data_IF_543942329014
#
_entry.id   IF_543942329014
#
_cell.length_a   1.000
_cell.length_b   1.000
_cell.length_c   1.000
_cell.angle_alpha   90.00
_cell.angle_beta   90.00
_cell.angle_gamma   90.00
#
_symmetry.space_group_name_H-M   'P 1'
#
loop_
_entity.id
_entity.type
_entity.pdbx_description
1 polymer ?
#
# COMPACT_ATOMS: atom_id res chain seq x y z
N UNK A 1 4.44 -28.86 9.80
CA UNK A 1 5.79 -29.18 10.66
C UNK A 1 5.98 -30.62 10.48
N UNK A 2 5.39 -30.99 9.55
CA UNK A 2 5.32 -32.31 9.05
C UNK A 2 6.95 -32.74 8.35
N UNK A 3 7.55 -31.60 8.02
CA UNK A 3 9.04 -31.69 7.18
C UNK A 3 10.32 -30.69 8.09
N UNK A 4 9.49 -30.08 8.53
CA UNK A 4 9.96 -28.71 9.37
C UNK A 4 10.41 -28.33 10.71
N UNK A 5 9.69 -29.90 11.23
CA UNK A 5 9.78 -30.21 13.32
C UNK A 5 11.00 -29.62 13.83
N UNK A 6 12.17 -30.29 13.45
CA UNK A 6 13.46 -30.05 14.42
C UNK A 6 13.91 -28.61 13.86
N UNK A 7 13.75 -27.64 13.15
CA UNK A 7 14.00 -26.50 12.44
C UNK A 7 13.06 -25.76 13.82
N UNK A 8 12.00 -26.22 13.57
CA UNK A 8 10.92 -25.57 14.88
C UNK A 8 11.09 -25.32 16.13
N UNK A 9 11.56 -26.45 16.11
CA UNK A 9 11.79 -27.28 17.88
C UNK A 9 13.07 -26.77 18.55
N UNK A 10 14.21 -26.07 17.93
CA UNK A 10 15.09 -25.44 17.38
C UNK A 10 14.90 -24.05 18.19
N UNK A 11 14.60 -23.48 16.89
CA UNK A 11 13.81 -21.92 17.34
C UNK A 11 12.89 -22.16 18.63
N UNK A 12 11.84 -23.00 18.81
CA UNK A 12 11.03 -23.00 19.87
C UNK A 12 12.03 -22.80 21.46
N UNK A 13 12.88 -23.71 21.20
CA UNK A 13 14.29 -23.98 22.95
C UNK A 13 14.64 -22.28 22.91
N UNK A 14 14.90 -22.14 22.12
CA UNK A 14 15.85 -20.84 22.53
C UNK A 14 14.77 -19.50 22.97
N UNK A 15 13.85 -19.33 21.72
CA UNK A 15 12.52 -18.76 22.34
C UNK A 15 12.02 -18.46 23.75
N UNK A 16 12.14 -20.22 24.03
CA UNK A 16 11.85 -20.17 25.55
C UNK A 16 12.73 -20.13 26.39
N UNK A 17 13.94 -19.99 25.89
CA UNK A 17 15.36 -19.48 26.86
C UNK A 17 15.07 -18.42 27.10
N UNK A 18 14.98 -17.37 26.10
CA UNK A 18 14.73 -16.19 26.69
C UNK A 18 13.15 -15.70 27.02
N UNK A 19 13.02 -16.53 28.00
CA UNK A 19 11.83 -16.37 29.03
C UNK A 19 10.46 -16.44 28.08
N UNK A 20 9.88 -16.38 26.68
CA UNK A 20 9.16 -16.54 26.08
C UNK A 20 7.94 -17.72 26.15
N UNK A 21 6.84 -17.94 26.41
CA UNK A 21 6.10 -18.55 25.25
C UNK A 21 5.90 -19.26 24.59
N UNK A 22 5.97 -20.29 23.82
CA UNK A 22 5.76 -20.97 22.52
C UNK A 22 4.49 -21.38 22.26
N UNK A 23 3.84 -21.47 21.53
CA UNK A 23 2.23 -21.60 20.63
C UNK A 23 3.08 -22.17 19.32
N UNK A 24 2.26 -23.83 18.94
CA UNK A 24 2.97 -23.95 17.34
C UNK A 24 1.47 -24.14 16.04
N UNK A 25 1.75 -23.71 15.39
CA UNK A 25 0.66 -23.34 14.44
C UNK A 25 1.40 -24.51 13.58
N UNK A 26 0.73 -25.70 13.25
CA UNK A 26 1.10 -26.71 12.20
C UNK A 26 0.58 -26.26 11.02
N UNK A 27 0.82 -25.91 10.43
CA UNK A 27 0.59 -25.86 8.53
C UNK A 27 1.19 -27.15 7.91
N UNK A 28 1.45 -27.75 7.74
CA UNK A 28 1.85 -29.45 7.66
C UNK A 28 0.42 -30.08 6.64
N UNK A 29 0.93 -30.93 5.17
CA UNK A 29 -0.06 -31.28 4.48
C UNK A 29 -0.40 -32.96 4.82
N UNK A 30 0.41 -33.36 5.79
CA UNK A 30 0.36 -35.05 6.10
C UNK A 30 -0.16 -35.52 7.02
N UNK A 31 -0.78 -34.08 7.73
CA UNK A 31 -1.73 -34.92 8.77
C UNK A 31 -3.45 -34.49 8.49
N UNK A 32 -3.60 -33.59 7.67
CA UNK A 32 -4.79 -32.84 7.46
C UNK A 32 -5.88 -33.11 6.89
N UNK A 33 -6.75 -34.73 7.51
CA UNK A 33 -7.56 -35.38 6.67
C UNK A 33 -8.61 -34.60 6.07
N UNK A 34 -8.92 -33.47 6.98
CA UNK A 34 -10.04 -32.08 6.59
C UNK A 34 -9.82 -31.06 5.35
N UNK A 35 -8.79 -31.67 4.57
CA UNK A 35 -8.85 -31.02 3.26
C UNK A 35 -8.08 -31.98 2.47
N UNK A 36 -9.25 -32.76 1.75
CA UNK A 36 -9.06 -33.50 0.42
C UNK A 36 -8.76 -33.00 -0.85
N UNK A 37 -7.76 -32.22 -1.53
CA UNK A 37 -7.63 -31.82 -3.01
C UNK A 37 -6.31 -32.90 -3.50
N UNK A 38 -6.56 -33.51 -4.65
CA UNK A 38 -5.14 -33.39 -5.21
C UNK A 38 -4.32 -31.90 -5.53
N UNK A 39 -4.57 -31.29 -6.06
CA UNK A 39 -4.01 -30.16 -6.02
C UNK A 39 -3.81 -29.55 -4.75
N UNK A 40 -1.96 -29.23 -4.69
CA UNK A 40 -1.75 -29.44 -3.58
C UNK A 40 -1.25 -27.65 -3.20
N UNK A 41 -1.52 -26.82 -4.69
CA UNK A 41 -1.82 -25.20 -4.51
C UNK A 41 -3.27 -24.87 -3.59
N UNK A 42 -4.13 -25.74 -4.10
CA UNK A 42 -5.87 -25.33 -3.49
C UNK A 42 -5.87 -26.04 -1.60
N UNK A 43 -4.94 -26.89 -1.52
CA UNK A 43 -4.97 -27.76 0.06
C UNK A 43 -4.11 -26.66 0.71
N UNK A 44 -3.02 -26.44 0.01
CA UNK A 44 -2.16 -25.24 0.73
C UNK A 44 -2.98 -24.12 1.35
N UNK A 45 -3.91 -23.32 0.19
CA UNK A 45 -4.67 -22.26 0.58
C UNK A 45 -5.78 -22.25 1.92
N UNK A 46 -6.43 -23.43 1.66
CA UNK A 46 -7.21 -23.62 2.64
C UNK A 46 -6.40 -24.01 4.01
N UNK A 47 -5.56 -24.59 4.00
CA UNK A 47 -4.72 -24.76 5.20
C UNK A 47 -3.89 -23.00 5.66
N UNK A 48 -3.68 -22.63 4.88
CA UNK A 48 -3.30 -21.12 5.17
C UNK A 48 -4.97 -20.53 5.88
N UNK A 49 -5.64 -20.28 5.07
CA UNK A 49 -6.87 -19.63 5.79
C UNK A 49 -7.18 -20.16 7.05
N UNK A 50 -7.10 -21.47 7.47
CA UNK A 50 -7.66 -22.36 8.88
C UNK A 50 -6.41 -21.56 9.94
N UNK A 51 -5.05 -21.67 9.23
CA UNK A 51 -4.20 -21.07 10.21
C UNK A 51 -3.97 -19.72 10.62
N UNK A 52 -4.74 -19.20 9.39
CA UNK A 52 -4.75 -17.14 9.44
C UNK A 52 -5.92 -16.92 10.53
N UNK A 53 -7.13 -17.54 10.80
CA UNK A 53 -8.05 -17.21 11.26
C UNK A 53 -7.70 -17.97 13.09
N UNK A 54 -6.89 -18.49 13.04
CA UNK A 54 -6.84 -19.15 14.32
C UNK A 54 -5.06 -17.79 15.09
N UNK A 55 -4.60 -18.12 14.30
CA UNK A 55 -3.34 -17.25 14.57
C UNK A 55 -3.85 -15.39 14.75
N UNK A 56 -5.48 -14.80 13.96
CA UNK A 56 -5.64 -13.83 14.60
C UNK A 56 -6.68 -13.81 15.47
N UNK A 57 -7.41 -14.85 15.78
CA UNK A 57 -8.24 -15.04 17.06
C UNK A 57 -7.30 -15.39 18.59
N UNK A 58 -5.73 -15.96 18.23
CA UNK A 58 -4.76 -15.49 18.87
C UNK A 58 -4.26 -14.44 19.11
N UNK A 59 -3.89 -13.45 18.72
CA UNK A 59 -4.04 -12.20 18.30
C UNK A 59 -4.78 -11.43 19.17
N UNK A 60 -6.49 -11.43 18.44
CA UNK A 60 -6.82 -10.41 19.38
C UNK A 60 -7.10 -10.64 20.75
N UNK A 61 -6.85 -12.00 21.53
CA UNK A 61 -7.12 -12.58 22.93
C UNK A 61 -5.59 -11.54 23.56
N UNK A 62 -4.83 -11.59 22.95
CA UNK A 62 -3.68 -11.36 23.72
C UNK A 62 -2.20 -12.18 23.50
N UNK A 63 -2.87 -13.52 23.36
CA UNK A 63 -2.13 -14.56 23.48
C UNK A 63 -1.07 -14.61 22.40
N UNK A 64 -0.76 -13.90 21.22
CA UNK A 64 0.16 -13.81 20.71
C UNK A 64 0.89 -12.73 20.40
N UNK A 65 2.25 -12.32 20.42
CA UNK A 65 2.42 -11.21 20.53
C UNK A 65 4.15 -10.96 19.46
N UNK A 66 4.10 -12.04 18.61
CA UNK A 66 4.88 -12.08 17.17
C UNK A 66 4.93 -13.57 16.78
N UNK A 67 5.18 -13.38 15.73
CA UNK A 67 4.89 -14.58 14.77
C UNK A 67 6.39 -15.01 14.09
N UNK A 68 6.65 -16.29 13.96
CA UNK A 68 7.66 -16.60 13.25
C UNK A 68 7.92 -17.79 12.47
N UNK A 69 7.82 -17.70 11.00
CA UNK A 69 7.60 -18.64 10.38
C UNK A 69 9.12 -19.11 9.44
N UNK A 70 9.32 -20.14 9.25
CA UNK A 70 10.80 -21.25 9.11
C UNK A 70 9.50 -22.06 7.93
N UNK A 71 10.67 -22.14 6.77
CA UNK A 71 9.70 -22.58 5.26
C UNK A 71 10.41 -22.27 3.63
N UNK A 72 10.68 -23.28 3.32
CA UNK A 72 10.93 -23.22 1.76
C UNK A 72 9.99 -22.34 1.02
N UNK A 73 9.84 -22.47 -0.73
CA UNK A 73 9.09 -21.60 -1.27
C UNK A 73 7.24 -21.45 -0.84
N UNK A 74 6.94 -22.68 -0.83
CA UNK A 74 5.64 -23.39 -0.55
C UNK A 74 5.45 -22.34 0.69
N UNK A 75 6.07 -23.02 1.75
CA UNK A 75 6.27 -22.76 3.07
C UNK A 75 6.18 -21.29 3.63
N UNK A 76 6.58 -20.03 2.78
CA UNK A 76 6.78 -19.04 2.41
C UNK A 76 5.52 -17.91 1.83
N UNK A 77 4.72 -18.68 1.13
CA UNK A 77 3.66 -18.56 0.23
C UNK A 77 2.40 -18.75 1.54
N UNK A 78 2.30 -19.71 2.30
CA UNK A 78 1.71 -19.94 3.01
C UNK A 78 1.73 -19.05 4.58
N UNK A 79 3.02 -18.69 4.97
CA UNK A 79 3.10 -17.86 5.80
C UNK A 79 2.43 -16.22 5.88
N UNK A 80 3.04 -16.13 3.98
CA UNK A 80 2.23 -14.63 3.83
C UNK A 80 1.34 -14.47 4.33
N UNK A 81 -0.15 -15.52 3.49
CA UNK A 81 -1.23 -15.77 3.67
C UNK A 81 -1.40 -15.36 5.35
N UNK A 82 -1.29 -16.41 6.19
CA UNK A 82 -1.56 -16.34 7.11
C UNK A 82 -1.21 -15.04 8.19
N UNK A 83 -0.21 -14.45 8.05
CA UNK A 83 -0.07 -12.97 8.57
C UNK A 83 -0.78 -11.67 8.28
N UNK A 84 -1.20 -12.28 6.92
CA UNK A 84 -1.71 -10.77 6.15
C UNK A 84 -2.47 -9.85 7.11
N UNK A 85 -2.99 -10.37 7.80
CA UNK A 85 -4.07 -9.47 8.79
C UNK A 85 -3.85 -9.24 9.96
N UNK A 86 -2.43 -9.12 10.48
CA UNK A 86 -1.71 -9.27 11.53
C UNK A 86 -1.53 -7.91 11.15
N UNK A 87 -1.51 -6.62 12.30
CA UNK A 87 -1.42 -4.85 12.29
C UNK A 87 -0.35 -4.70 12.00
N UNK A 88 0.43 -3.64 11.28
CA UNK A 88 1.32 -2.66 10.72
C UNK A 88 2.18 -2.91 12.07
N UNK A 89 3.32 -3.08 12.17
CA UNK A 89 4.28 -2.96 12.87
C UNK A 89 4.55 -4.28 14.36
N UNK A 90 3.44 -4.66 13.82
CA UNK A 90 3.36 -5.98 14.83
C UNK A 90 4.69 -6.97 14.11
N UNK A 91 4.91 -7.70 15.23
CA UNK A 91 6.33 -8.63 14.64
C UNK A 91 6.19 -9.81 13.77
N UNK A 92 6.29 -9.86 12.46
CA UNK A 92 6.65 -10.95 11.60
C UNK A 92 8.28 -10.75 11.31
N UNK A 93 8.07 -12.33 11.49
CA UNK A 93 9.62 -12.83 11.13
C UNK A 93 9.35 -13.96 10.41
N UNK A 94 10.12 -14.06 9.23
CA UNK A 94 10.29 -15.30 8.26
C UNK A 94 11.67 -15.44 8.18
N UNK A 95 12.15 -17.38 7.98
CA UNK A 95 13.40 -17.72 7.69
C UNK A 95 13.02 -18.71 6.56
N UNK A 96 13.45 -18.37 5.27
CA UNK A 96 13.52 -18.92 4.25
C UNK A 96 14.36 -19.09 3.23
N UNK A 97 14.62 -20.71 2.62
CA UNK A 97 15.24 -20.98 1.72
C UNK A 97 14.32 -20.38 0.21
N UNK A 98 13.29 -19.46 0.41
CA UNK A 98 12.80 -19.19 -1.51
C UNK A 98 13.52 -18.15 -1.80
N UNK A 99 12.82 -18.59 -3.05
CA UNK A 99 13.45 -17.62 -4.53
C UNK A 99 13.58 -15.83 -4.09
N UNK A 100 14.55 -15.44 -4.55
CA UNK A 100 14.19 -13.82 -4.24
C UNK A 100 13.00 -13.23 -4.61
N UNK A 101 12.32 -13.78 -5.49
CA UNK A 101 11.51 -12.91 -6.31
C UNK A 101 9.82 -13.56 -5.02
N UNK A 102 9.79 -14.65 -5.20
CA UNK A 102 8.94 -14.56 -3.70
C UNK A 102 9.32 -13.65 -2.52
N UNK A 103 10.21 -14.08 -2.25
CA UNK A 103 10.90 -12.78 -1.01
C UNK A 103 9.98 -11.45 -0.97
N UNK A 104 10.24 -11.03 -2.21
CA UNK A 104 10.33 -9.19 -2.64
C UNK A 104 9.30 -8.96 -3.60
N UNK A 105 7.79 -10.53 -3.10
CA UNK A 105 6.17 -9.95 -3.28
C UNK A 105 6.09 -9.87 -2.04
N UNK A 106 6.78 -10.85 -0.75
CA UNK A 106 6.22 -11.02 0.36
C UNK A 106 6.09 -9.24 1.23
N UNK A 107 7.88 -8.94 0.60
CA UNK A 107 8.36 -7.59 1.06
C UNK A 107 7.55 -6.25 0.48
N UNK A 108 6.75 -6.54 -0.34
CA UNK A 108 6.11 -5.43 -1.35
C UNK A 108 4.50 -5.72 -0.45
N UNK A 109 4.36 -6.70 -0.11
CA UNK A 109 2.58 -6.56 0.37
C UNK A 109 2.43 -6.53 2.05
N UNK A 110 3.57 -6.86 2.96
CA UNK A 110 3.82 -7.14 4.25
C UNK A 110 5.06 -6.33 4.90
N UNK A 111 5.00 -5.61 6.12
CA UNK A 111 5.39 -5.47 7.17
C UNK A 111 6.59 -6.54 7.74
N UNK A 112 6.82 -7.48 6.76
CA UNK A 112 7.64 -8.45 6.99
C UNK A 112 9.13 -8.38 7.31
N UNK A 113 9.78 -8.93 8.49
CA UNK A 113 11.01 -9.27 8.34
C UNK A 113 11.75 -11.02 7.60
N UNK A 114 12.35 -10.59 6.57
CA UNK A 114 13.00 -11.61 6.07
C UNK A 114 14.00 -11.76 6.25
N UNK A 115 14.23 -13.40 6.84
CA UNK A 115 15.53 -14.00 7.17
C UNK A 115 15.97 -15.15 5.71
N UNK A 116 16.45 -14.43 4.58
CA UNK A 116 17.03 -15.63 3.39
C UNK A 116 17.88 -16.65 4.58
N UNK A 117 17.74 -18.08 4.10
CA UNK A 117 18.76 -19.31 4.64
C UNK A 117 20.09 -18.73 3.64
N UNK A 118 20.15 -18.82 2.36
CA UNK A 118 20.88 -19.39 1.24
C UNK A 118 21.35 -20.59 0.80
N UNK A 119 20.77 -21.90 1.78
CA UNK A 119 21.14 -22.88 1.71
C UNK A 119 19.54 -23.43 2.21
N UNK A 120 19.01 -24.41 1.55
CA UNK A 120 18.09 -25.22 1.78
C UNK A 120 17.98 -26.00 3.79
N UNK A 121 16.96 -25.99 4.02
CA UNK A 121 16.61 -26.27 5.42
C UNK A 121 15.96 -28.27 5.38
N UNK A 122 17.14 -28.81 5.77
CA UNK A 122 16.82 -30.30 6.12
C UNK A 122 17.38 -30.59 7.22
N UNK A 123 16.94 -29.77 8.60
CA UNK A 123 17.55 -30.03 9.73
C UNK A 123 18.15 -29.03 10.11
N UNK A 124 18.84 -28.80 11.41
CA UNK A 124 19.74 -28.28 12.30
C UNK A 124 20.93 -28.79 12.04
N UNK A 125 22.02 -27.78 11.30
CA UNK A 125 23.67 -27.72 11.35
C UNK A 125 24.10 -27.04 11.31
N UNK A 126 25.90 -26.91 11.81
CA UNK A 126 26.83 -26.11 11.87
C UNK A 126 26.09 -24.40 11.34
N UNK A 127 25.57 -24.51 9.75
CA UNK A 127 25.65 -23.24 9.19
C UNK A 127 23.98 -22.88 9.51
N UNK A 128 23.14 -24.00 9.49
CA UNK A 128 21.79 -23.41 9.65
C UNK A 128 21.29 -23.24 11.37
N UNK A 129 21.71 -23.45 11.88
CA UNK A 129 21.86 -23.44 13.47
C UNK A 129 21.96 -21.71 13.82
N UNK A 130 23.27 -20.88 12.83
CA UNK A 130 23.33 -19.59 13.39
C UNK A 130 22.70 -18.86 12.94
N UNK A 131 22.20 -19.16 11.57
CA UNK A 131 20.27 -18.49 11.35
C UNK A 131 19.52 -17.96 11.81
N UNK A 132 19.09 -19.70 12.21
CA UNK A 132 17.98 -20.04 13.22
C UNK A 132 18.18 -19.58 14.32
N UNK A 133 19.27 -19.44 15.18
CA UNK A 133 19.69 -18.91 16.56
C UNK A 133 19.51 -17.68 16.11
N UNK A 134 19.98 -16.70 15.17
CA UNK A 134 19.80 -15.15 15.35
C UNK A 134 18.35 -15.00 15.00
N UNK A 135 17.71 -15.62 14.23
CA UNK A 135 16.48 -15.38 13.94
C UNK A 135 14.98 -15.62 15.27
N UNK A 136 15.81 -16.43 16.03
CA UNK A 136 14.65 -16.94 17.43
C UNK A 136 15.07 -15.67 18.45
N UNK A 137 16.54 -15.52 18.69
CA UNK A 137 17.00 -14.60 19.61
C UNK A 137 16.30 -13.05 18.97
N UNK A 138 16.13 -12.26 17.37
CA UNK A 138 15.37 -11.35 16.95
C UNK A 138 13.96 -11.55 17.01
N UNK A 139 13.64 -12.21 16.85
CA UNK A 139 11.92 -12.13 17.38
C UNK A 139 11.95 -12.42 18.83
N UNK A 140 12.69 -13.15 19.75
CA UNK A 140 12.23 -12.92 21.54
C UNK A 140 12.33 -11.70 21.82
N UNK A 141 13.68 -11.02 20.75
CA UNK A 141 13.76 -9.56 21.61
C UNK A 141 12.42 -8.79 21.16
N UNK A 142 11.66 -9.45 20.14
CA UNK A 142 10.46 -8.03 19.48
C UNK A 142 9.78 -7.91 20.31
N UNK A 143 9.05 -6.26 20.70
CA UNK A 143 7.65 -6.41 21.89
C UNK A 143 6.27 -5.42 20.60
N UNK A 144 5.18 -6.21 20.72
CA UNK A 144 4.52 -5.28 19.83
C UNK A 144 3.92 -4.56 21.00
N UNK A 145 3.85 -3.44 20.70
CA UNK A 145 3.02 -2.48 21.74
C UNK A 145 2.00 -1.89 20.85
N UNK A 146 0.98 -2.56 20.90
CA UNK A 146 0.04 -1.58 20.36
C UNK A 146 -0.31 -0.54 20.32
N UNK A 147 -0.62 0.24 19.38
CA UNK A 147 -0.47 1.93 18.79
C UNK A 147 -1.50 2.62 20.35
N UNK A 148 -0.89 3.18 21.21
CA UNK A 148 -2.48 3.63 21.83
C UNK A 148 -2.85 5.02 21.09
N UNK A 149 -4.55 5.02 21.02
CA UNK A 149 -4.72 5.85 20.15
C UNK A 149 -4.30 6.90 19.74
N UNK A 150 -3.89 7.79 19.20
CA UNK A 150 -2.84 8.86 18.58
C UNK A 150 -4.13 9.61 18.98
N UNK A 151 -4.02 11.18 20.03
CA UNK A 151 -4.72 12.07 20.06
C UNK A 151 -4.55 13.04 18.58
N UNK A 152 -3.05 12.89 17.94
CA UNK A 152 -2.69 13.79 17.27
C UNK A 152 -3.64 13.27 15.64
N UNK A 153 -4.14 13.77 14.49
CA UNK A 153 -5.58 13.16 13.86
C UNK A 153 -4.24 13.01 12.56
N UNK A 154 -3.91 11.87 11.92
CA UNK A 154 -3.01 11.95 10.67
C UNK A 154 -3.42 11.39 9.38
N UNK A 155 -3.08 12.27 8.67
CA UNK A 155 -3.65 12.55 7.08
C UNK A 155 -2.93 12.10 6.24
N UNK A 156 -3.31 10.72 5.29
CA UNK A 156 -2.46 9.95 4.00
C UNK A 156 -2.27 11.12 2.81
N UNK A 157 -1.01 11.41 2.27
CA UNK A 157 -1.31 12.05 1.46
C UNK A 157 -0.35 11.33 0.39
N UNK A 158 -0.89 11.38 -1.29
CA UNK A 158 -0.18 10.43 -2.40
C UNK A 158 0.10 11.84 -2.79
N UNK A 159 1.95 11.60 -3.45
CA UNK A 159 3.20 12.31 -4.31
C UNK A 159 3.89 11.59 -5.24
N UNK A 160 4.00 11.99 -6.02
CA UNK A 160 5.37 12.01 -6.97
C UNK A 160 5.99 13.18 -6.94
N UNK A 161 7.09 12.89 -7.91
CA UNK A 161 8.21 13.78 -8.59
C UNK A 161 7.68 15.17 -8.96
N UNK A 162 6.78 15.25 -10.01
CA UNK A 162 5.89 16.18 -10.46
C UNK A 162 5.06 17.04 -9.54
N UNK A 163 4.66 16.39 -8.47
CA UNK A 163 3.73 16.88 -7.41
C UNK A 163 3.94 17.11 -5.78
N UNK A 164 5.30 16.90 -6.01
CA UNK A 164 6.02 17.13 -5.13
C UNK A 164 6.08 18.14 -4.24
N UNK A 165 5.83 19.48 -4.88
CA UNK A 165 5.75 21.23 -4.32
C UNK A 165 4.36 21.11 -3.68
N UNK A 166 3.12 20.41 -4.12
CA UNK A 166 1.62 20.84 -3.70
C UNK A 166 2.01 19.81 -2.49
N UNK A 167 2.33 18.69 -2.66
CA UNK A 167 2.54 17.80 -1.22
C UNK A 167 3.12 17.73 0.26
N UNK A 168 4.27 18.61 -0.06
CA UNK A 168 5.29 19.66 0.67
C UNK A 168 4.37 21.01 0.98
N UNK A 169 3.76 21.36 0.38
CA UNK A 169 3.00 22.45 0.87
C UNK A 169 1.75 21.93 1.93
N UNK A 170 0.88 21.30 1.66
CA UNK A 170 0.05 20.49 2.35
C UNK A 170 0.64 19.90 4.12
N UNK A 171 1.53 18.82 3.89
CA UNK A 171 2.38 18.48 5.07
C UNK A 171 3.00 19.95 5.80
N UNK A 172 3.29 20.85 5.36
CA UNK A 172 3.41 22.06 6.01
C UNK A 172 2.29 22.80 6.64
N UNK A 173 1.40 22.99 5.89
CA UNK A 173 -0.12 23.58 6.68
C UNK A 173 -0.70 22.70 7.31
N UNK A 174 -0.29 21.30 6.93
CA UNK A 174 -1.14 20.08 8.25
C UNK A 174 -0.40 20.44 9.16
N UNK A 175 1.03 20.29 9.81
CA UNK A 175 1.74 20.63 10.53
C UNK A 175 1.73 21.56 11.52
N UNK A 176 1.43 22.91 10.99
CA UNK A 176 1.04 24.21 11.36
C UNK A 176 -0.84 23.89 12.61
N UNK A 177 -1.19 22.65 11.92
CA UNK A 177 -2.66 22.43 12.71
C UNK A 177 -2.52 21.21 13.98
N UNK A 178 -1.02 20.54 13.32
CA UNK A 178 -0.74 19.65 14.84
C UNK A 178 -1.42 18.71 14.25
N UNK A 179 -0.89 18.13 12.66
CA UNK A 179 -1.42 16.91 12.71
C UNK A 179 -0.72 16.41 11.78
N UNK A 180 -0.51 15.05 11.50
CA UNK A 180 0.73 14.34 11.12
C UNK A 180 0.31 14.52 9.78
N UNK A 181 1.01 14.25 8.54
CA UNK A 181 0.79 14.21 7.16
C UNK A 181 1.52 12.69 6.92
N UNK A 182 1.31 11.79 6.51
CA UNK A 182 2.41 10.53 5.65
C UNK A 182 1.89 10.52 4.12
N UNK A 183 2.78 10.86 3.52
CA UNK A 183 3.72 11.03 2.23
C UNK A 183 3.56 9.34 1.86
N UNK A 184 2.57 9.33 0.69
CA UNK A 184 2.77 8.02 0.10
C UNK A 184 3.32 8.26 -1.26
N UNK A 185 4.67 7.80 -2.24
CA UNK A 185 4.45 7.44 -3.60
C UNK A 185 3.81 7.26 -4.36
N UNK A 186 2.98 7.74 -5.46
CA UNK A 186 2.32 7.02 -6.16
C UNK A 186 3.17 6.58 -7.44
N UNK A 187 3.94 5.07 -6.88
CA UNK A 187 4.50 4.13 -7.88
C UNK A 187 3.67 2.82 -7.58
N UNK A 188 2.74 2.63 -7.48
CA UNK A 188 2.20 1.20 -7.38
C UNK A 188 1.79 0.79 -5.62
N UNK A 189 3.17 0.48 -5.88
CA UNK A 189 2.95 0.47 -4.28
C UNK A 189 3.05 0.72 -3.17
N UNK A 190 2.99 2.00 -3.28
CA UNK A 190 2.70 3.22 -2.04
C UNK A 190 1.10 3.26 -2.18
N UNK A 191 0.98 3.59 -3.34
CA UNK A 191 -1.13 3.55 -3.29
C UNK A 191 -1.63 2.00 -2.77
N UNK A 192 -1.17 1.40 -3.08
CA UNK A 192 -1.69 0.05 -2.35
C UNK A 192 -1.46 -0.17 -0.90
N UNK A 193 -0.14 0.54 -0.32
CA UNK A 193 0.40 0.66 1.10
C UNK A 193 -0.92 1.76 1.69
N UNK A 194 -0.86 2.27 1.08
CA UNK A 194 -1.77 3.41 1.93
C UNK A 194 -3.55 3.36 1.90
N UNK A 195 -4.02 2.51 0.93
CA UNK A 195 -5.02 2.01 0.77
C UNK A 195 -5.27 1.18 2.17
N UNK A 196 -4.08 0.08 2.10
CA UNK A 196 -4.03 -1.05 2.97
C UNK A 196 -4.35 -0.72 4.54
N UNK A 197 -3.41 0.97 4.80
CA UNK A 197 -3.01 1.29 5.92
C UNK A 197 -4.41 1.91 6.22
N UNK A 198 -5.12 2.72 5.33
CA UNK A 198 -6.44 2.99 5.42
C UNK A 198 -7.46 2.41 6.12
N UNK A 199 -7.83 0.98 5.47
CA UNK A 199 -8.52 -0.33 6.17
C UNK A 199 -8.04 -0.71 7.35
N UNK A 200 -7.04 -0.81 7.60
CA UNK A 200 -6.31 -0.61 8.86
C UNK A 200 -6.79 0.02 9.89
N UNK A 201 -7.44 1.32 9.24
CA UNK A 201 -7.83 2.42 10.60
C UNK A 201 -6.66 3.43 10.94
N UNK A 202 -5.31 3.49 10.55
CA UNK A 202 -4.27 4.18 10.71
C UNK A 202 -4.53 5.89 10.16
N UNK A 203 -5.53 6.04 9.58
CA UNK A 203 -5.66 7.49 9.09
C UNK A 203 -6.98 7.91 9.26
N UNK A 204 -6.86 8.98 9.72
CA UNK A 204 -8.26 10.34 9.55
C UNK A 204 -8.53 10.67 8.37
N UNK A 205 -7.86 11.38 7.58
CA UNK A 205 -8.18 11.45 6.30
C UNK A 205 -7.24 11.49 5.20
N UNK A 206 -7.88 11.37 3.58
CA UNK A 206 -6.58 11.34 2.88
C UNK A 206 -6.82 12.51 1.99
N UNK A 207 -5.52 13.12 1.31
CA UNK A 207 -5.20 14.04 0.37
C UNK A 207 -4.71 13.22 -1.07
N UNK A 208 -5.81 12.89 -1.64
CA UNK A 208 -5.56 11.41 -2.75
C UNK A 208 -4.62 12.66 -3.84
N UNK A 209 -4.20 13.38 -3.74
CA UNK A 209 -3.30 14.86 -4.89
C UNK A 209 -2.87 13.92 -6.21
N UNK A 210 -2.38 12.55 -6.14
CA UNK A 210 -1.76 12.08 -7.06
C UNK A 210 -1.96 10.72 -7.61
N UNK A 211 -3.04 11.17 -8.14
CA UNK A 211 -3.39 9.46 -8.72
C UNK A 211 -3.33 8.71 -10.03
N UNK A 212 -2.02 8.72 -10.75
CA UNK A 212 -1.54 8.38 -11.62
C UNK A 212 -1.23 7.32 -12.24
N UNK A 213 -1.79 6.33 -10.99
CA UNK A 213 -1.40 4.93 -10.82
C UNK A 213 -2.56 4.52 -11.14
N UNK A 214 -3.71 5.09 -11.46
CA UNK A 214 -4.88 4.74 -12.55
C UNK A 214 -4.79 4.77 -13.88
N UNK A 215 -3.79 6.28 -14.45
CA UNK A 215 -3.56 5.43 -16.02
C UNK A 215 -2.30 4.52 -16.04
N UNK A 216 -1.59 4.43 -15.33
CA UNK A 216 -1.08 2.87 -14.87
C UNK A 216 -1.75 1.72 -15.03
N UNK A 217 -2.78 1.65 -13.84
CA UNK A 217 -3.75 0.64 -14.37
C UNK A 217 -4.64 0.35 -15.73
N UNK A 218 -5.63 1.22 -16.07
CA UNK A 218 -5.62 1.75 -17.27
C UNK A 218 -4.58 1.10 -18.76
N UNK A 219 -3.55 1.46 -18.62
CA UNK A 219 -2.75 1.79 -19.88
C UNK A 219 -1.83 0.46 -19.81
N UNK A 220 -1.27 0.29 -19.12
CA UNK A 220 -0.07 -1.41 -18.71
C UNK A 220 0.63 -0.46 -18.20
N UNK A 221 0.85 0.50 -17.06
CA UNK A 221 1.90 0.55 -16.81
C UNK A 221 2.48 0.12 -15.81
N UNK A 222 4.08 0.43 -15.30
CA UNK A 222 4.39 -0.35 -14.50
C UNK A 222 4.55 0.03 -12.99
N UNK A 223 3.82 1.32 -12.60
CA UNK A 223 3.74 2.09 -11.58
C UNK A 223 1.79 1.62 -11.49
N UNK A 224 0.98 0.47 -11.61
CA UNK A 224 -0.59 0.42 -11.22
C UNK A 224 -0.38 0.03 -9.76
N UNK A 225 -1.30 0.69 -9.01
CA UNK A 225 -1.45 -0.18 -7.77
C UNK A 225 -2.99 -0.79 -7.57
N UNK A 226 -3.64 -1.16 -8.85
CA UNK A 226 -4.56 -2.37 -8.90
C UNK A 226 -5.84 -1.80 -8.70
N UNK A 227 -6.27 -2.90 -8.53
CA UNK A 227 -7.84 -2.35 -9.10
C UNK A 227 -8.87 -1.42 -7.81
N UNK A 228 -8.21 -1.88 -6.60
CA UNK A 228 -8.99 -1.11 -5.31
C UNK A 228 -8.46 0.25 -5.04
N UNK A 229 -7.50 1.05 -6.32
CA UNK A 229 -7.36 2.35 -5.73
C UNK A 229 -7.92 2.99 -5.84
N UNK A 230 -8.08 3.96 -4.79
CA UNK A 230 -9.03 5.06 -4.46
C UNK A 230 -10.24 4.40 -3.21
N UNK A 231 -9.82 3.24 -3.52
CA UNK A 231 -11.43 2.84 -2.36
C UNK A 231 -11.68 2.82 -1.09
N UNK A 232 -10.63 2.25 -0.44
CA UNK A 232 -10.51 2.32 1.38
C UNK A 232 -10.58 3.35 2.02
N UNK A 233 -10.96 4.98 1.35
CA UNK A 233 -11.53 6.22 2.05
C UNK A 233 -12.84 5.87 2.06
N UNK A 234 -13.16 5.72 0.88
CA UNK A 234 -14.30 5.55 0.91
C UNK A 234 -15.09 4.89 1.58
N UNK A 235 -15.01 3.83 0.98
CA UNK A 235 -15.22 2.35 2.29
C UNK A 235 -15.39 2.28 3.89
N UNK A 236 -14.38 3.03 4.55
CA UNK A 236 -14.18 3.28 5.86
C UNK A 236 -14.50 4.61 6.37
N UNK A 237 -15.23 5.27 5.68
CA UNK A 237 -16.04 6.59 5.73
C UNK A 237 -15.30 7.46 6.27
N UNK A 238 -13.97 7.68 6.39
CA UNK A 238 -13.38 8.77 6.29
C UNK A 238 -12.74 9.68 5.39
N UNK A 239 -12.53 11.32 5.45
CA UNK A 239 -12.68 12.32 4.26
C UNK A 239 -11.84 11.98 3.23
N UNK A 240 -11.83 11.99 1.94
CA UNK A 240 -11.26 11.67 1.22
C UNK A 240 -11.44 12.93 -0.26
N UNK A 241 -10.27 13.45 -0.06
CA UNK A 241 -9.97 14.48 -1.26
C UNK A 241 -8.91 13.73 -2.61
N UNK A 242 -9.62 14.36 -3.52
CA UNK A 242 -9.00 13.72 -4.91
C UNK A 242 -8.89 15.08 -5.86
N UNK A 243 -7.17 14.69 -6.20
CA UNK A 243 -6.89 15.65 -7.50
C UNK A 243 -6.07 14.72 -8.43
N UNK A 244 -6.08 14.88 -9.53
CA UNK A 244 -5.66 14.62 -10.54
C UNK A 244 -4.44 14.34 -10.87
N UNK A 245 -3.57 14.92 -9.80
CA UNK A 245 -1.94 14.58 -10.25
C UNK A 245 -1.46 13.85 -10.99
N UNK A 246 -0.49 14.33 -11.96
CA UNK A 246 0.08 13.11 -12.64
C UNK A 246 -0.58 12.34 -13.50
N UNK A 247 -2.30 12.31 -13.84
CA UNK A 247 -2.70 11.35 -14.57
C UNK A 247 -2.66 11.80 -15.83
N UNK A 248 -1.58 12.80 -16.27
CA UNK A 248 -1.03 13.20 -17.91
C UNK A 248 0.03 12.25 -17.95
N UNK A 249 0.42 11.06 -17.29
CA UNK A 249 1.32 9.97 -17.62
C UNK A 249 1.15 8.92 -17.26
N UNK A 250 1.46 7.90 -17.72
CA UNK A 250 1.85 6.41 -17.80
C UNK A 250 3.30 6.30 -17.73
N UNK A 251 3.45 5.31 -16.09
CA UNK A 251 5.24 5.01 -16.19
C UNK A 251 5.31 3.54 -16.90
N UNK A 252 6.55 3.78 -17.62
CA UNK A 252 7.46 2.13 -18.09
C UNK A 252 8.81 2.58 -17.55
N UNK A 253 9.46 1.32 -18.34
CA UNK A 253 10.72 1.67 -17.99
C UNK A 253 11.84 2.03 -18.38
N UNK A 254 12.96 1.43 -18.88
CA UNK A 254 14.04 1.83 -20.06
C UNK A 254 12.96 1.95 -21.27
N UNK A 255 13.33 3.01 -22.25
CA UNK A 255 12.80 3.18 -23.87
C UNK A 255 12.47 2.01 -24.18
N UNK A 256 13.18 0.66 -24.52
CA UNK A 256 13.19 -0.30 -25.18
C UNK A 256 11.97 -1.41 -24.47
N UNK A 257 11.53 -0.69 -23.34
CA UNK A 257 10.55 -1.78 -22.46
C UNK A 257 9.16 -1.12 -22.29
N UNK A 258 9.03 0.24 -23.81
CA UNK A 258 7.79 0.50 -23.73
C UNK A 258 6.97 -0.26 -24.83
N UNK A 259 5.78 -0.99 -24.46
CA UNK A 259 5.28 -1.88 -25.60
C UNK A 259 4.99 -1.15 -27.16
N UNK A 260 4.99 -1.94 -27.92
CA UNK A 260 5.60 -1.86 -29.34
C UNK A 260 4.11 -0.75 -30.16
N UNK A 261 2.96 -0.69 -29.15
CA UNK A 261 2.01 -0.05 -29.33
C UNK A 261 1.73 1.06 -29.10
N UNK A 262 2.54 2.02 -28.26
CA UNK A 262 2.97 3.15 -28.11
C UNK A 262 4.43 3.78 -28.34
N UNK A 263 5.25 2.90 -29.28
CA UNK A 263 6.37 3.06 -29.49
C UNK A 263 5.97 4.87 -30.40
N UNK A 264 5.58 5.41 -31.25
CA UNK A 264 4.99 6.48 -32.14
C UNK A 264 4.08 7.53 -30.74
N UNK A 265 4.09 7.48 -29.58
CA UNK A 265 3.33 8.45 -28.70
C UNK A 265 4.34 9.29 -28.56
N UNK A 266 4.43 10.48 -27.51
CA UNK A 266 4.71 11.17 -27.24
C UNK A 266 5.29 10.69 -25.44
N UNK A 267 6.70 10.27 -25.89
CA UNK A 267 6.98 9.83 -24.92
C UNK A 267 8.24 10.72 -24.83
N UNK A 268 8.94 10.82 -22.71
CA UNK A 268 9.27 11.55 -22.64
C UNK A 268 10.42 10.39 -21.61
N UNK A 269 11.81 10.44 -21.90
CA UNK A 269 13.04 9.72 -20.90
C UNK A 269 13.32 10.74 -19.73
N UNK A 270 12.55 10.48 -18.54
CA UNK A 270 12.43 10.57 -17.29
C UNK A 270 14.03 10.25 -16.41
N UNK A 271 14.65 9.26 -16.49
CA UNK A 271 15.86 8.94 -16.18
C UNK A 271 16.22 8.12 -17.57
N UNK A 272 17.34 7.69 -17.42
CA UNK A 272 17.85 6.02 -18.11
C UNK A 272 17.16 5.20 -17.74
N UNK A 273 16.20 4.77 -16.51
CA UNK A 273 15.79 3.73 -16.29
C UNK A 273 14.12 4.00 -16.61
N UNK A 274 13.49 5.17 -16.75
CA UNK A 274 12.15 5.21 -16.89
C UNK A 274 11.12 6.36 -17.90
N UNK A 275 10.76 5.49 -18.60
CA UNK A 275 10.33 6.81 -19.64
C UNK A 275 8.60 6.48 -19.52
N UNK A 276 8.47 7.70 -19.45
CA UNK A 276 6.87 8.69 -19.08
C UNK A 276 6.34 8.29 -20.72
N UNK A 277 4.85 7.86 -21.39
CA UNK A 277 4.09 8.07 -22.04
C UNK A 277 3.10 9.09 -21.58
N UNK A 278 2.73 10.33 -22.62
CA UNK A 278 1.44 11.22 -22.42
C UNK A 278 0.53 10.59 -23.05
N UNK A 279 -0.54 10.73 -21.33
CA UNK A 279 -1.58 10.35 -21.66
C UNK A 279 -2.63 11.10 -23.15
N UNK A 280 -3.49 10.51 -23.79
CA UNK A 280 -4.39 11.21 -24.82
C UNK A 280 -5.79 11.69 -24.02
N UNK A 281 -6.27 12.68 -25.15
CA UNK A 281 -7.75 13.22 -25.01
C UNK A 281 -8.64 11.85 -23.84
N UNK A 282 -8.76 10.92 -25.07
CA UNK A 282 -9.30 9.50 -24.57
C UNK A 282 -9.08 9.07 -23.69
N UNK A 283 -7.57 8.60 -23.62
CA UNK A 283 -7.48 8.22 -21.94
C UNK A 283 -7.57 8.70 -20.98
N UNK A 284 -7.36 10.12 -20.62
CA UNK A 284 -7.35 10.97 -19.51
C UNK A 284 -9.01 11.26 -19.65
N UNK A 285 -9.87 10.93 -20.16
CA UNK A 285 -11.68 10.93 -20.14
C UNK A 285 -11.45 9.42 -19.24
N UNK A 286 -11.53 8.86 -20.08
CA UNK A 286 -11.62 7.09 -19.19
C UNK A 286 -11.33 7.10 -17.83
N UNK A 287 -9.71 7.67 -17.30
CA UNK A 287 -9.54 7.86 -16.49
C UNK A 287 -9.85 8.45 -15.40
N UNK A 288 -10.52 9.99 -15.81
CA UNK A 288 -11.71 10.74 -15.27
C UNK A 288 -13.14 9.89 -14.71
N UNK A 289 -13.30 9.19 -16.12
CA UNK A 289 -14.46 8.20 -15.83
C UNK A 289 -14.23 7.01 -14.49
N UNK A 290 -13.14 6.66 -14.51
CA UNK A 290 -12.86 4.99 -13.61
C UNK A 290 -12.59 6.23 -12.55
N UNK A 291 -12.04 7.39 -11.93
CA UNK A 291 -12.19 8.14 -11.13
C UNK A 291 -13.39 8.22 -10.18
N UNK A 292 -14.46 8.62 -10.98
CA UNK A 292 -16.13 8.68 -10.59
C UNK A 292 -16.46 7.42 -10.31
N UNK A 293 -15.93 6.53 -10.88
CA UNK A 293 -16.62 5.33 -10.43
C UNK A 293 -16.04 4.58 -9.17
N UNK A 294 -14.67 5.05 -8.98
CA UNK A 294 -14.14 4.57 -7.49
C UNK A 294 -15.16 5.59 -6.26
N UNK A 295 -15.33 6.74 -6.85
CA UNK A 295 -15.77 7.59 -5.60
C UNK A 295 -16.98 7.08 -5.53
N UNK A 296 -17.77 6.44 -6.29
CA UNK A 296 -19.16 6.81 -6.35
C UNK A 296 -19.55 5.86 -5.51
N UNK A 297 -18.86 4.46 -4.82
CA UNK A 297 -19.36 3.84 -3.42
C UNK A 297 -18.61 4.66 -2.45
N UNK A 298 -18.36 6.05 -2.20
CA UNK A 298 -17.44 6.62 -1.13
C UNK A 298 -18.74 6.74 -0.15
N UNK A 299 -18.75 6.34 1.33
CA UNK A 299 -19.49 6.38 2.07
C UNK A 299 -19.11 7.64 3.28
N UNK A 300 -17.95 8.04 2.86
CA UNK A 300 -17.56 9.18 3.76
C UNK A 300 -17.63 10.57 2.89
N UNK A 301 -16.99 12.24 3.49
CA UNK A 301 -17.31 13.19 2.78
C UNK A 301 -16.40 12.95 1.49
N UNK A 302 -16.52 13.19 0.64
CA UNK A 302 -15.50 12.89 -0.68
C UNK A 302 -15.82 14.42 -1.12
N UNK A 303 -14.40 15.03 -2.02
CA UNK A 303 -14.65 16.24 -2.74
C UNK A 303 -13.40 16.00 -3.97
N UNK A 304 -13.65 16.19 -5.10
CA UNK A 304 -12.49 16.51 -6.32
C UNK A 304 -12.41 17.79 -6.27
N UNK A 305 -10.68 18.20 -6.41
CA UNK A 305 -10.39 19.68 -6.72
C UNK A 305 -9.62 19.64 -7.80
N UNK A 306 -10.06 20.29 -8.75
CA UNK A 306 -9.65 20.58 -10.09
C UNK A 306 -8.91 21.63 -10.28
N UNK A 307 -7.68 21.56 -10.69
CA UNK A 307 -6.39 22.34 -10.82
C UNK A 307 -6.38 23.03 -12.62
N UNK A 308 -7.38 24.31 -12.91
CA UNK A 308 -7.76 24.33 -14.33
C UNK A 308 -6.01 24.57 -15.18
N UNK A 309 -5.06 25.24 -13.79
CA UNK A 309 -3.99 25.07 -15.19
C UNK A 309 -2.51 24.09 -15.74
N UNK A 310 -3.20 23.39 -15.05
CA UNK A 310 -2.51 21.64 -15.03
C UNK A 310 -1.98 20.83 -13.95
N UNK A 311 -2.05 19.61 -14.49
CA UNK A 311 -1.94 18.34 -13.29
C UNK A 311 -0.56 17.89 -13.05
N UNK A 312 0.84 18.15 -13.64
CA UNK A 312 2.15 17.92 -12.88
C UNK A 312 2.93 19.05 -13.49
N UNK A 313 4.08 18.88 -13.15
CA UNK A 313 5.08 19.82 -13.69
C UNK A 313 5.45 19.64 -14.85
N UNK A 314 5.11 18.60 -15.38
CA UNK A 314 5.19 18.63 -16.75
C UNK A 314 4.15 18.89 -17.79
N UNK A 315 2.96 19.44 -17.41
CA UNK A 315 1.86 19.82 -17.23
C UNK A 315 1.27 21.39 -17.32
N UNK A 316 2.46 22.19 -17.73
CA UNK A 316 2.27 23.63 -17.86
C UNK A 316 2.57 24.08 -19.26
N UNK A 317 2.29 25.59 -19.28
CA UNK A 317 2.59 26.06 -20.30
C UNK A 317 3.96 26.00 -20.89
N UNK A 318 4.03 25.45 -22.27
CA UNK A 318 5.46 25.74 -23.07
C UNK A 318 6.00 24.01 -22.52
N UNK A 319 5.48 23.42 -21.19
CA UNK A 319 6.32 21.87 -20.55
C UNK A 319 5.97 20.63 -21.57
N UNK A 320 6.64 19.74 -21.20
CA UNK A 320 6.81 18.16 -22.44
C UNK A 320 5.72 17.81 -22.22
N UNK A 321 4.74 17.86 -21.43
CA UNK A 321 3.10 17.45 -20.84
C UNK A 321 2.32 18.09 -21.19
N UNK A 322 2.04 19.88 -21.89
CA UNK A 322 1.28 20.35 -21.45
C UNK A 322 0.13 20.17 -22.52
N UNK A 323 -1.60 19.66 -22.42
CA UNK A 323 -1.93 19.86 -22.71
C UNK A 323 -3.24 20.35 -22.18
N UNK A 324 -4.18 21.00 -22.55
CA UNK A 324 -5.60 22.02 -22.23
C UNK A 324 -6.44 20.91 -22.48
N UNK A 325 -6.43 20.11 -23.60
CA UNK A 325 -7.53 19.58 -24.12
C UNK A 325 -7.63 18.15 -23.37
N UNK A 326 -6.03 17.16 -23.48
CA UNK A 326 -6.34 15.86 -22.10
C UNK A 326 -7.03 16.25 -21.12
N UNK A 327 -6.63 17.67 -20.23
CA UNK A 327 -6.60 17.91 -18.99
C UNK A 327 -8.79 17.95 -19.27
N UNK A 328 -9.31 18.79 -20.10
CA UNK A 328 -10.44 19.30 -19.80
C UNK A 328 -11.95 17.83 -20.09
N UNK A 329 -10.71 17.00 -20.86
CA UNK A 329 -11.34 15.54 -21.66
C UNK A 329 -11.06 14.65 -20.04
N UNK A 330 -10.84 14.84 -18.96
CA UNK A 330 -10.44 14.01 -17.56
C UNK A 330 -11.70 14.89 -17.05
N UNK A 331 -11.77 15.69 -16.98
CA UNK A 331 -12.77 16.71 -16.16
C UNK A 331 -13.99 16.63 -16.24
N UNK A 332 -14.25 16.87 -17.93
CA UNK A 332 -15.44 15.84 -18.67
C UNK A 332 -15.78 14.75 -18.21
N UNK A 333 -14.95 13.38 -18.29
CA UNK A 333 -15.10 12.20 -18.30
C UNK A 333 -15.35 12.17 -16.88
N UNK A 334 -15.25 12.81 -15.97
CA UNK A 334 -15.38 12.58 -14.40
C UNK A 334 -16.66 13.05 -14.25
N UNK A 335 -16.99 14.32 -14.58
CA UNK A 335 -18.43 15.12 -14.16
C UNK A 335 -19.48 14.03 -15.10
N UNK A 336 -19.06 13.31 -16.18
CA UNK A 336 -20.16 12.35 -16.74
C UNK A 336 -20.63 11.51 -16.09
N UNK A 337 -19.40 11.35 -14.79
CA UNK A 337 -20.34 9.18 -14.16
C UNK A 337 -19.90 9.35 -12.64
N UNK A 338 -19.59 10.98 -12.40
CA UNK A 338 -19.50 11.35 -10.45
C UNK A 338 -20.65 11.61 -10.14
N UNK A 339 -21.27 10.86 -9.19
CA UNK A 339 -22.82 11.09 -8.51
C UNK A 339 -22.65 12.75 -8.59
N UNK A 340 -23.93 13.01 -7.93
CA UNK A 340 -24.30 14.78 -7.81
C UNK A 340 -23.75 15.51 -6.34
N UNK A 341 -23.75 14.25 -5.67
CA UNK A 341 -23.28 14.35 -4.27
C UNK A 341 -22.33 14.39 -3.30
N UNK A 342 -21.69 14.18 -4.74
CA UNK A 342 -19.84 14.68 -4.64
C UNK A 342 -19.30 15.40 -5.25
N UNK A 343 -18.74 16.78 -4.20
CA UNK A 343 -18.85 18.08 -4.91
C UNK A 343 -17.63 17.89 -5.58
N UNK A 344 -17.45 18.79 -7.12
CA UNK A 344 -15.98 18.85 -7.87
C UNK A 344 -15.61 20.75 -7.62
N UNK A 345 -14.67 21.13 -6.70
CA UNK A 345 -14.48 22.43 -6.98
C UNK A 345 -13.23 22.65 -7.70
N UNK A 346 -13.32 23.63 -8.06
CA UNK A 346 -12.56 23.99 -9.56
C UNK A 346 -11.63 25.16 -9.29
N UNK A 347 -10.27 25.20 -9.24
CA UNK A 347 -9.86 26.38 -8.76
C UNK A 347 -8.91 26.40 -10.51
N UNK A 348 -8.28 27.99 -10.50
CA UNK A 348 -7.83 29.07 -11.24
C UNK A 348 -6.31 28.97 -11.26
N UNK A 349 -5.88 27.47 -10.63
CA UNK A 349 -4.65 27.47 -10.44
C UNK A 349 -3.90 25.99 -10.75
N UNK A 350 -2.46 26.03 -11.30
CA UNK A 350 -1.57 24.63 -11.38
C UNK A 350 -1.81 23.90 -9.99
N UNK A 351 -1.67 22.32 -10.49
CA UNK A 351 -1.62 21.45 -8.77
C UNK A 351 -0.41 22.49 -7.84
N UNK A 352 0.77 22.57 -8.36
CA UNK A 352 2.50 22.89 -7.75
C UNK A 352 1.63 24.31 -6.98
N UNK A 353 0.38 25.13 -7.11
CA UNK A 353 0.62 26.18 -6.36
C UNK A 353 0.05 26.21 -5.29
N UNK A 354 0.57 27.27 -4.31
CA UNK A 354 0.25 27.30 -2.96
C UNK A 354 -1.36 27.29 -2.86
N UNK A 355 -2.09 27.87 -3.33
CA UNK A 355 -3.49 27.68 -2.81
C UNK A 355 -4.16 26.72 -3.52
N UNK A 356 -3.97 26.32 -4.31
CA UNK A 356 -4.60 24.37 -4.78
C UNK A 356 -4.10 23.77 -3.23
N UNK A 357 -2.45 23.70 -2.36
CA UNK A 357 -2.47 22.88 -0.88
C UNK A 357 -3.32 23.77 -0.03
N UNK A 358 -3.48 24.65 0.13
CA UNK A 358 -3.97 25.26 0.97
C UNK A 358 -5.76 25.04 0.82
N UNK A 359 -6.39 24.90 -0.37
CA UNK A 359 -7.69 24.73 -0.76
C UNK A 359 -8.07 23.14 -0.04
N UNK A 360 -6.65 22.35 -0.30
CA UNK A 360 -7.05 21.21 -0.17
C UNK A 360 -6.71 20.31 1.87
N UNK A 361 -6.31 21.30 2.29
CA UNK A 361 -5.94 20.85 3.61
C UNK A 361 -7.32 21.85 4.31
N UNK A 362 -7.55 22.88 3.71
CA UNK A 362 -8.89 23.73 4.20
C UNK A 362 -10.24 22.57 4.15
N UNK A 363 -10.41 22.07 3.34
CA UNK A 363 -11.18 21.00 2.79
C UNK A 363 -11.11 19.89 4.11
N UNK A 364 -10.16 19.01 4.13
CA UNK A 364 -9.67 18.56 5.15
C UNK A 364 -9.91 18.50 6.63
N UNK A 365 -9.54 19.92 7.16
CA UNK A 365 -10.00 20.54 8.05
C UNK A 365 -11.43 20.70 8.42
N UNK A 366 -12.09 21.24 7.50
CA UNK A 366 -13.64 20.90 7.72
C UNK A 366 -14.31 19.63 7.92
N UNK A 367 -13.96 18.79 7.44
CA UNK A 367 -14.62 17.35 7.22
C UNK A 367 -14.13 16.55 8.45
N UNK A 368 -12.86 16.59 9.08
CA UNK A 368 -11.99 15.66 10.45
C UNK A 368 -12.85 16.18 11.85
N UNK A 369 -12.85 15.68 12.46
CA UNK A 369 -13.84 15.42 13.86
C UNK A 369 -12.85 16.18 14.54
N UNK A 370 -12.34 17.73 15.12
CA UNK A 370 -11.52 18.80 15.25
C UNK A 370 -11.48 18.73 17.30
N UNK A 371 -12.29 17.29 17.14
CA UNK A 371 -12.40 17.13 19.02
C UNK A 371 -10.65 16.87 19.04
N UNK A 372 -10.19 17.80 19.64
CA UNK A 372 -8.60 18.07 20.49
C UNK A 372 -9.06 17.40 21.89
N UNK A 373 -9.06 16.35 22.73
CA UNK A 373 -9.22 15.91 23.46
C UNK A 373 -8.29 16.51 24.56
N UNK A 374 -8.68 17.53 25.05
CA UNK A 374 -8.31 18.53 26.50
C UNK A 374 -6.73 17.55 26.63
N UNK A 375 -5.94 18.32 27.21
CA UNK A 375 -4.21 17.86 27.70
C UNK A 375 -4.91 18.45 28.97
N UNK A 376 -5.62 17.73 29.88
CA UNK A 376 -6.12 17.75 30.59
C UNK A 376 -6.52 16.34 31.49
N UNK A 377 -5.16 15.29 31.49
CA UNK A 377 -5.43 14.34 32.79
C UNK A 377 -3.74 14.24 32.59
#
# INVERSE_FOLDING_TARGET
>A
MDTKQVEASFVADIVRGAGRSVLFVDVGTSKDGRFRSNDPAVLLAGIAREARKSVNGLFETGKVSAVIGIGGGKGSGVFGEVVADLPYGFPKLLVSSARPALLAELAGKLDVLLYPTLVDLFGVNGFTSRVLENAARAIAAMHYLPKAKSRRKIVAITSFGVTTPAANACVRLLGDKKMEAIVFPANGAGGRKMESLVDAGEFDAVIDLTTTELADELLGGTASAGPDRLTAAGRCGIPQLIAPGAVDMVNFGVLSSVPPEFAERRLYAHTPYTTLLRTTPEETNAIGRLTAQKLSASRGPAQVLWPSKGVSDYDREGGPFHDPEANRAWLSGLRAALPGNIPVRELNCHINDPEFASAAVEWVLDHIDTETADENV
#
